data_IF_065439973479
#
_entry.id   IF_065439973479
#
_cell.length_a   1.000
_cell.length_b   1.000
_cell.length_c   1.000
_cell.angle_alpha   90.00
_cell.angle_beta   90.00
_cell.angle_gamma   90.00
#
_symmetry.space_group_name_H-M   'P 1'
#
loop_
_entity.id
_entity.type
_entity.pdbx_description
1 polymer ?
#
# COMPACT_ATOMS: atom_id res chain seq x y z
N UNK A 1 -25.22 20.06 0.02
CA UNK A 1 -24.82 19.02 -0.32
C UNK A 1 -23.16 18.34 0.01
N UNK A 2 -22.38 18.08 1.11
CA UNK A 2 -20.75 18.09 1.01
C UNK A 2 -20.41 17.27 -0.23
N UNK A 3 -19.65 17.76 -0.73
CA UNK A 3 -19.36 16.96 -2.02
C UNK A 3 -18.18 15.96 -1.42
N UNK A 4 -17.88 14.33 -1.36
CA UNK A 4 -17.22 13.98 -1.06
C UNK A 4 -15.87 14.28 -1.69
N UNK A 5 -14.79 14.06 -0.52
CA UNK A 5 -13.22 14.43 -0.88
C UNK A 5 -12.87 12.76 -1.05
N UNK A 6 -12.47 12.58 -2.18
CA UNK A 6 -12.13 11.60 -2.71
C UNK A 6 -10.67 11.51 -2.28
N UNK A 7 -10.08 12.32 -2.79
CA UNK A 7 -8.29 12.85 -2.15
C UNK A 7 -7.88 12.20 -0.82
N UNK A 8 -8.99 13.35 0.41
CA UNK A 8 -8.41 12.77 1.56
C UNK A 8 -8.72 11.10 1.62
N UNK A 9 -9.88 10.73 1.23
CA UNK A 9 -10.44 9.02 1.26
C UNK A 9 -9.02 8.09 0.92
N UNK A 10 -8.56 8.44 -0.09
CA UNK A 10 -7.14 7.71 -0.84
C UNK A 10 -6.28 7.96 -0.07
N UNK A 11 -5.48 9.38 0.51
CA UNK A 11 -4.65 9.00 1.33
C UNK A 11 -4.61 8.37 2.45
N UNK A 12 -5.93 8.46 2.80
CA UNK A 12 -6.26 7.89 4.14
C UNK A 12 -6.34 6.29 3.70
N UNK A 13 -6.87 5.57 3.19
CA UNK A 13 -6.71 4.17 2.80
C UNK A 13 -4.89 4.26 2.56
N UNK A 14 -4.25 4.69 1.70
CA UNK A 14 -2.89 4.35 1.76
C UNK A 14 -1.87 4.70 2.75
N UNK A 15 -2.91 5.07 3.95
CA UNK A 15 -1.59 5.43 5.03
C UNK A 15 -2.13 4.20 6.00
N UNK A 16 -3.39 3.52 5.80
CA UNK A 16 -4.23 2.66 6.48
C UNK A 16 -3.05 0.93 5.79
N UNK A 17 -3.14 0.82 4.41
CA UNK A 17 -2.30 -0.66 3.65
C UNK A 17 -0.94 -0.28 4.02
N UNK A 18 -0.33 0.87 3.87
CA UNK A 18 1.53 1.13 4.13
C UNK A 18 2.22 0.83 6.00
N UNK A 19 0.59 1.48 6.54
CA UNK A 19 0.87 1.27 8.20
C UNK A 19 0.82 -0.29 8.87
N UNK A 20 0.17 -0.85 7.86
CA UNK A 20 -0.47 -2.51 8.21
C UNK A 20 0.92 -3.60 7.54
N UNK A 21 1.37 -2.57 6.37
CA UNK A 21 2.33 -3.52 6.03
C UNK A 21 4.11 -2.76 7.01
N UNK A 22 4.22 -1.73 7.47
CA UNK A 22 5.04 -1.59 8.37
C UNK A 22 5.13 -2.59 9.78
N UNK A 23 3.85 -2.34 10.26
CA UNK A 23 3.92 -3.11 11.64
C UNK A 23 4.02 -4.55 11.23
N UNK A 24 3.57 -5.43 9.96
CA UNK A 24 3.71 -6.73 9.80
C UNK A 24 5.34 -6.67 9.57
N UNK A 25 6.24 -5.95 9.02
CA UNK A 25 7.53 -6.03 8.62
C UNK A 25 8.51 -5.66 10.00
N UNK A 26 8.13 -4.57 10.83
CA UNK A 26 8.80 -4.56 12.45
C UNK A 26 8.30 -5.41 13.45
N UNK A 27 6.94 -6.08 13.39
CA UNK A 27 6.25 -6.82 14.77
C UNK A 27 5.93 -8.12 14.31
N UNK A 28 5.93 -8.65 12.90
CA UNK A 28 5.69 -9.97 12.48
C UNK A 28 4.60 -10.39 13.31
N UNK A 29 4.74 -11.74 13.53
CA UNK A 29 2.90 -11.92 14.21
C UNK A 29 2.22 -11.37 15.27
N UNK A 30 3.23 -10.54 16.20
CA UNK A 30 2.87 -9.75 17.04
C UNK A 30 2.02 -8.69 16.82
N UNK A 31 2.02 -8.47 15.64
CA UNK A 31 1.25 -7.19 15.20
C UNK A 31 -0.31 -7.46 14.59
N UNK A 32 -0.46 -8.93 14.32
CA UNK A 32 -1.89 -9.33 13.36
C UNK A 32 -3.03 -9.30 13.75
N UNK A 33 -3.25 -9.07 14.81
CA UNK A 33 -4.37 -8.68 15.70
C UNK A 33 -4.59 -6.81 15.51
N UNK A 34 -3.82 -6.17 15.25
CA UNK A 34 -3.44 -4.66 15.08
C UNK A 34 -3.75 -4.18 13.41
N UNK A 35 -3.27 -5.22 12.63
CA UNK A 35 -4.07 -5.52 11.12
C UNK A 35 -4.76 -5.93 11.17
N UNK A 36 -5.57 -7.15 11.34
CA UNK A 36 -6.83 -7.01 11.28
C UNK A 36 -7.89 -6.40 11.38
N UNK A 37 -7.33 -5.43 12.26
CA UNK A 37 -8.33 -4.23 12.73
C UNK A 37 -8.28 -3.27 11.83
N UNK A 38 -7.16 -2.78 11.28
CA UNK A 38 -6.63 -1.49 10.14
C UNK A 38 -7.60 -2.21 9.07
N UNK A 39 -7.11 -3.83 8.83
CA UNK A 39 -8.16 -4.11 7.25
C UNK A 39 -9.11 -3.91 7.24
N UNK A 40 -10.34 -4.38 8.40
CA UNK A 40 -11.32 -3.99 8.49
C UNK A 40 -11.89 -2.55 8.34
N UNK A 41 -11.27 -1.69 9.10
CA UNK A 41 -11.45 0.00 8.72
C UNK A 41 -11.04 0.05 7.59
N UNK A 42 -10.27 -0.62 6.82
CA UNK A 42 -9.67 -0.11 5.63
C UNK A 42 -10.66 -0.99 4.27
N UNK A 43 -11.42 -1.95 4.70
CA UNK A 43 -12.67 -2.41 3.49
C UNK A 43 -14.09 -1.37 4.17
N UNK A 44 -14.22 -0.94 5.46
CA UNK A 44 -15.21 0.34 5.73
C UNK A 44 -15.41 1.18 4.74
N UNK A 45 -13.92 2.03 4.78
CA UNK A 45 -13.58 3.20 4.02
C UNK A 45 -13.74 2.89 2.73
N UNK A 46 -13.26 1.51 1.96
CA UNK A 46 -13.47 1.02 0.38
C UNK A 46 -15.00 1.32 -0.18
N UNK A 47 -15.98 0.71 1.09
CA UNK A 47 -17.19 0.42 0.54
C UNK A 47 -17.78 1.88 1.00
N UNK A 48 -17.76 2.64 1.94
CA UNK A 48 -17.72 4.32 1.34
C UNK A 48 -17.76 4.92 0.36
N UNK A 49 -16.39 4.81 0.24
CA UNK A 49 -16.14 5.47 -1.20
C UNK A 49 -16.97 4.98 -2.55
N UNK A 50 -17.00 4.13 -2.59
CA UNK A 50 -17.96 3.04 -3.46
C UNK A 50 -19.26 3.65 -3.66
N UNK A 51 -20.07 3.85 -2.14
CA UNK A 51 -21.47 4.52 -1.98
C UNK A 51 -21.13 5.88 -2.70
N UNK A 52 -19.94 6.68 -2.51
CA UNK A 52 -20.16 7.74 -3.16
C UNK A 52 -19.46 8.29 -4.53
N UNK A 53 -18.45 7.38 -4.98
CA UNK A 53 -19.15 6.98 -6.74
C UNK A 53 -20.01 6.90 -7.30
N UNK A 54 -21.06 6.00 -6.49
CA UNK A 54 -22.49 5.46 -6.98
C UNK A 54 -22.94 6.74 -7.18
N UNK A 55 -23.06 7.43 -6.03
CA UNK A 55 -23.86 8.70 -5.89
C UNK A 55 -23.28 10.30 -6.78
N UNK A 56 -22.35 10.14 -7.14
CA UNK A 56 -21.71 11.39 -7.81
C UNK A 56 -21.40 11.11 -9.42
N UNK A 57 -22.57 12.42 -10.37
CA UNK A 57 -22.47 12.00 -11.34
C UNK A 57 -21.00 12.19 -12.41
N UNK A 58 -20.34 13.16 -11.81
CA UNK A 58 -19.09 13.53 -12.00
C UNK A 58 -18.01 13.40 -11.05
N UNK A 59 -17.09 12.20 -10.60
CA UNK A 59 -15.89 12.72 -9.81
C UNK A 59 -15.01 13.40 -10.43
N UNK A 60 -14.05 13.63 -9.05
CA UNK A 60 -12.64 14.28 -10.03
C UNK A 60 -11.69 13.75 -10.72
N UNK A 61 -11.48 12.20 -10.53
CA UNK A 61 -10.63 11.67 -11.06
C UNK A 61 -11.55 10.53 -12.07
N UNK A 62 -10.73 9.57 -12.47
CA UNK A 62 -11.18 8.78 -13.43
C UNK A 62 -11.79 7.76 -12.15
N UNK A 63 -13.22 7.15 -12.34
CA UNK A 63 -13.60 5.95 -12.16
C UNK A 63 -13.30 5.14 -11.43
N UNK A 64 -12.71 4.66 -12.59
CA UNK A 64 -12.22 3.14 -12.65
C UNK A 64 -10.59 2.76 -11.83
N UNK A 65 -10.41 3.90 -12.26
CA UNK A 65 -9.11 4.23 -11.72
C UNK A 65 -9.36 4.47 -10.13
N UNK A 66 -9.79 5.23 -9.57
CA UNK A 66 -10.42 5.44 -7.89
C UNK A 66 -10.49 3.95 -7.58
N UNK A 67 -11.18 3.00 -8.50
CA UNK A 67 -12.11 1.88 -7.71
C UNK A 67 -10.54 0.82 -7.71
N UNK A 68 -9.91 1.30 -8.69
CA UNK A 68 -8.68 -0.01 -8.92
C UNK A 68 -7.67 0.29 -7.90
N UNK A 69 -7.30 1.57 -7.60
CA UNK A 69 -6.50 1.94 -6.63
C UNK A 69 -6.82 1.41 -4.93
N UNK A 70 -8.16 2.00 -4.61
CA UNK A 70 -8.64 2.04 -3.31
C UNK A 70 -8.62 0.29 -3.18
N UNK A 71 -8.77 -0.83 -3.94
CA UNK A 71 -8.62 -2.00 -3.80
C UNK A 71 -7.37 -2.67 -4.11
N UNK A 72 -6.55 -2.10 -4.76
CA UNK A 72 -4.94 -2.42 -4.58
C UNK A 72 -4.61 -2.12 -2.82
N UNK A 73 -5.12 -0.92 -2.18
CA UNK A 73 -4.51 -0.41 -1.32
C UNK A 73 -5.37 -1.79 -0.06
N UNK A 74 -6.49 -1.82 -0.29
CA UNK A 74 -7.21 -3.23 0.49
C UNK A 74 -6.48 -4.44 0.63
N UNK A 75 -5.90 -4.90 -0.44
CA UNK A 75 -5.04 -6.22 -1.05
C UNK A 75 -3.75 -6.13 -0.48
N UNK A 76 -3.09 -4.75 -0.21
CA UNK A 76 -1.86 -4.09 0.25
C UNK A 76 -2.01 -5.04 2.08
N UNK A 77 -3.05 -4.19 2.45
CA UNK A 77 -3.65 -4.60 3.89
C UNK A 77 -3.74 -6.08 4.13
N UNK A 78 -4.33 -7.15 3.42
CA UNK A 78 -4.53 -8.40 3.20
C UNK A 78 -2.83 -8.86 3.21
N UNK A 79 -2.18 -8.59 2.38
CA UNK A 79 -1.03 -9.35 1.90
C UNK A 79 -0.04 -8.90 3.33
N UNK A 80 -0.25 -7.76 4.02
CA UNK A 80 0.60 -6.99 5.29
C UNK A 80 -0.10 -8.58 6.38
N UNK A 81 -1.31 -8.95 6.35
CA UNK A 81 -1.92 -9.94 7.46
C UNK A 81 -1.27 -11.19 7.07
N UNK A 82 -1.28 -11.53 5.99
CA UNK A 82 -0.76 -12.75 5.68
C UNK A 82 0.69 -13.22 6.21
N UNK A 83 1.62 -11.80 5.63
CA UNK A 83 3.01 -11.81 6.03
C UNK A 83 3.55 -11.71 7.35
N UNK A 84 2.49 -11.34 8.14
CA UNK A 84 2.75 -11.09 9.68
C UNK A 84 2.43 -12.39 10.49
N UNK A 85 1.38 -13.33 9.76
CA UNK A 85 1.28 -14.68 10.19
C UNK A 85 2.05 -15.51 10.06
N UNK A 86 2.73 -14.98 8.62
CA UNK A 86 4.28 -16.46 8.51
C UNK A 86 5.31 -15.79 8.87
N UNK A 87 5.24 -14.79 9.54
CA UNK A 87 6.52 -14.20 10.45
C UNK A 87 7.19 -14.25 11.34
N UNK A 88 8.38 -15.22 11.83
CA UNK A 88 8.48 -14.95 13.09
C UNK A 88 8.38 -13.89 14.35
N UNK A 89 8.17 -14.11 15.27
CA UNK A 89 8.32 -13.03 16.35
C UNK A 89 9.53 -12.45 16.22
N UNK A 90 9.59 -11.06 15.84
CA UNK A 90 10.90 -10.57 15.41
C UNK A 90 11.37 -10.11 17.00
N UNK A 91 12.24 -11.08 17.61
CA UNK A 91 12.60 -10.78 19.33
C UNK A 91 13.63 -9.82 19.43
N UNK A 92 14.73 -10.17 18.09
CA UNK A 92 15.87 -9.30 17.85
C UNK A 92 15.56 -8.24 16.87
N UNK A 93 15.46 -6.91 17.42
CA UNK A 93 15.44 -5.69 16.59
C UNK A 93 15.12 -5.69 14.93
N UNK A 94 14.19 -4.91 14.55
CA UNK A 94 14.34 -4.42 13.00
C UNK A 94 15.59 -3.89 12.17
N UNK A 95 15.67 -4.92 11.74
CA UNK A 95 16.76 -4.15 10.37
C UNK A 95 16.44 -3.45 9.10
N UNK A 96 17.23 -2.26 8.75
CA UNK A 96 16.66 -1.32 8.16
C UNK A 96 17.32 -1.87 6.93
N UNK A 97 18.22 -3.03 6.77
CA UNK A 97 18.80 -3.46 5.57
C UNK A 97 18.36 -4.62 5.20
N UNK A 98 17.74 -5.20 4.41
CA UNK A 98 17.29 -6.13 4.01
C UNK A 98 16.02 -6.07 3.65
N UNK A 99 14.76 -7.06 3.03
CA UNK A 99 13.50 -7.61 2.79
C UNK A 99 12.25 -6.56 3.76
N UNK A 100 12.16 -6.58 5.16
CA UNK A 100 11.43 -5.77 5.71
C UNK A 100 11.47 -4.22 5.54
N UNK A 101 12.86 -3.55 5.52
CA UNK A 101 13.57 -2.29 5.37
C UNK A 101 13.18 -1.75 4.12
N UNK A 102 13.58 -2.55 3.07
CA UNK A 102 13.12 -2.43 1.56
C UNK A 102 11.27 -1.83 1.41
N UNK A 103 10.58 -3.17 2.12
CA UNK A 103 9.45 -3.04 2.47
C UNK A 103 8.87 -1.25 2.63
N UNK A 104 8.86 -1.02 3.54
CA UNK A 104 8.94 0.00 4.54
C UNK A 104 9.07 1.44 3.55
N UNK A 105 10.36 1.55 2.78
CA UNK A 105 11.05 2.51 2.04
C UNK A 105 9.67 2.48 0.98
N UNK A 106 9.53 1.31 0.52
CA UNK A 106 8.48 1.07 -0.55
C UNK A 106 7.22 1.79 0.08
N UNK A 107 6.43 1.61 0.77
CA UNK A 107 5.57 2.20 1.37
C UNK A 107 5.53 3.40 1.31
N UNK A 108 6.80 4.14 2.39
CA UNK A 108 7.05 5.80 2.50
C UNK A 108 6.71 6.26 0.93
N UNK A 109 7.48 5.86 0.14
CA UNK A 109 7.35 6.57 -1.64
C UNK A 109 5.77 6.39 -1.89
N UNK A 110 5.12 5.43 -1.85
CA UNK A 110 4.12 5.12 -2.21
C UNK A 110 2.88 5.99 -1.34
N UNK A 111 3.21 6.45 -0.08
CA UNK A 111 2.42 7.61 0.52
C UNK A 111 2.98 8.70 0.48
N UNK A 112 4.27 9.06 0.01
CA UNK A 112 4.28 10.53 -0.72
C UNK A 112 3.78 10.86 -1.85
N UNK A 113 4.12 9.76 -2.73
CA UNK A 113 3.59 9.89 -3.97
C UNK A 113 2.08 10.39 -3.99
N UNK A 114 1.13 9.51 -2.75
CA UNK A 114 -0.37 9.65 -2.78
C UNK A 114 -0.52 10.98 -2.61
N UNK A 115 0.13 11.77 -1.46
CA UNK A 115 -0.40 13.07 -1.11
C UNK A 115 -0.31 14.09 -2.36
N UNK A 116 0.92 13.38 -3.34
CA UNK A 116 0.90 14.83 -5.04
C UNK A 116 -0.68 14.29 -5.38
N UNK A 117 -1.79 13.94 -5.23
CA UNK A 117 -3.10 13.00 -6.21
C UNK A 117 -3.78 14.69 -5.94
N UNK A 118 -3.62 15.43 -4.84
CA UNK A 118 -4.58 16.96 -4.75
C UNK A 118 -4.00 17.92 -5.68
N UNK A 119 -2.46 17.40 -5.90
CA UNK A 119 -1.79 18.63 -6.22
C UNK A 119 -1.33 18.34 -7.90
N UNK A 120 -1.77 17.07 -8.83
CA UNK A 120 -1.35 16.69 -10.27
C UNK A 120 -1.82 17.81 -10.72
N UNK A 121 -3.00 18.54 -10.79
CA UNK A 121 -3.42 19.78 -11.89
C UNK A 121 -2.65 21.00 -11.81
N UNK A 122 -1.78 21.16 -10.59
CA UNK A 122 -0.61 21.97 -10.08
C UNK A 122 0.77 21.67 -10.08
N UNK A 123 1.44 20.57 -10.22
CA UNK A 123 2.51 20.23 -10.19
C UNK A 123 3.49 19.49 -11.27
N UNK A 124 4.45 19.71 -11.92
CA UNK A 124 5.38 19.17 -12.68
C UNK A 124 6.04 18.29 -12.09
N UNK A 125 6.03 17.88 -10.46
CA UNK A 125 6.56 16.56 -9.91
C UNK A 125 5.97 14.89 -10.37
N UNK A 126 7.41 14.26 -10.68
CA UNK A 126 6.68 13.29 -11.05
C UNK A 126 7.15 12.31 -9.74
N UNK A 127 6.34 11.29 -9.39
CA UNK A 127 6.49 10.48 -8.75
C UNK A 127 7.52 9.36 -8.78
N UNK A 128 8.24 9.52 -7.59
CA UNK A 128 9.78 8.85 -7.20
C UNK A 128 9.55 7.16 -8.46
N UNK A 129 9.56 7.41 -9.22
CA UNK A 129 9.32 6.24 -9.91
C UNK A 129 10.47 5.18 -10.02
N UNK A 130 11.89 6.05 -10.32
CA UNK A 130 13.05 5.28 -10.10
C UNK A 130 13.23 4.61 -9.11
N UNK A 131 13.36 5.41 -8.01
CA UNK A 131 13.58 5.19 -6.48
C UNK A 131 12.55 3.83 -6.57
N UNK A 132 11.69 4.03 -6.43
CA UNK A 132 10.42 3.34 -6.26
C UNK A 132 10.91 1.76 -7.38
N UNK A 133 11.41 1.70 -8.02
CA UNK A 133 11.79 0.74 -9.12
C UNK A 133 13.28 -0.14 -8.68
N UNK A 134 14.30 0.98 -8.14
CA UNK A 134 15.76 0.51 -7.55
C UNK A 134 15.00 -0.54 -6.05
N UNK A 135 14.34 0.75 -5.39
CA UNK A 135 14.64 -0.15 -3.98
C UNK A 135 13.29 -1.77 -4.12
N UNK A 136 12.76 -1.32 -5.34
CA UNK A 136 11.93 -2.79 -5.10
C UNK A 136 12.97 -4.10 -6.06
N UNK A 137 13.90 -3.86 -6.45
CA UNK A 137 14.48 -4.76 -7.01
C UNK A 137 15.87 -5.14 -5.93
N UNK A 138 15.90 -4.20 -4.88
CA UNK A 138 16.54 -4.68 -3.97
C UNK A 138 16.01 -5.78 -3.13
N UNK A 139 14.97 -5.17 -2.62
CA UNK A 139 13.58 -5.83 -1.98
C UNK A 139 13.28 -7.62 -2.49
N UNK A 140 13.31 -7.67 -4.22
CA UNK A 140 13.47 -8.85 -5.23
C UNK A 140 14.28 -9.79 -4.35
N UNK A 141 15.92 -9.18 -4.55
CA UNK A 141 17.12 -10.11 -4.79
C UNK A 141 17.01 -10.50 -2.83
N UNK A 142 16.35 -9.93 -2.17
CA UNK A 142 15.98 -9.77 -0.66
C UNK A 142 14.85 -11.23 -0.09
N UNK A 143 14.65 -11.74 -1.17
CA UNK A 143 13.12 -12.35 -0.87
C UNK A 143 13.69 -13.81 -0.02
N UNK A 144 14.86 -14.48 -0.58
CA UNK A 144 15.16 -15.54 -0.04
C UNK A 144 16.20 -15.42 1.29
N UNK A 145 16.89 -14.47 1.45
CA UNK A 145 17.80 -14.17 2.79
C UNK A 145 16.83 -14.20 3.77
N UNK A 146 17.06 -14.51 5.26
CA UNK A 146 17.63 -15.50 4.98
C UNK A 146 17.20 -17.15 4.54
N UNK A 147 18.10 -18.15 4.41
CA UNK A 147 16.25 -19.36 4.01
C UNK A 147 15.14 -19.41 4.95
N UNK A 148 14.68 -19.22 4.14
CA UNK A 148 12.95 -19.64 4.33
C UNK A 148 12.10 -20.71 4.39
N UNK A 149 10.58 -21.13 4.83
CA UNK A 149 9.93 -21.78 4.77
C UNK A 149 9.52 -21.80 3.53
N UNK A 150 8.73 -22.60 2.61
CA UNK A 150 8.03 -21.88 1.21
C UNK A 150 6.95 -20.78 1.39
N UNK A 151 6.26 -21.06 2.65
CA UNK A 151 5.73 -20.09 2.88
C UNK A 151 5.34 -18.78 3.19
N UNK A 152 6.94 -18.70 3.93
CA UNK A 152 7.38 -17.53 4.48
C UNK A 152 7.98 -16.71 2.92
N UNK A 153 8.45 -17.24 1.95
CA UNK A 153 8.60 -17.23 0.69
C UNK A 153 7.81 -16.50 -0.23
N UNK A 154 6.93 -17.21 -0.23
CA UNK A 154 5.23 -16.66 -1.07
C UNK A 154 4.77 -15.70 -0.34
N UNK A 155 5.04 -15.46 1.08
CA UNK A 155 3.88 -14.45 1.90
C UNK A 155 5.26 -12.90 1.73
N UNK A 156 6.15 -12.99 1.77
CA UNK A 156 7.19 -11.97 1.36
C UNK A 156 7.09 -11.64 -0.36
N UNK A 157 6.83 -12.72 -1.30
CA UNK A 157 6.18 -12.52 -2.79
C UNK A 157 5.05 -11.65 -2.70
N UNK A 158 3.56 -11.88 -1.88
CA UNK A 158 2.62 -11.36 -1.82
C UNK A 158 2.79 -9.99 -1.34
N UNK A 159 3.32 -9.84 -0.07
CA UNK A 159 3.29 -8.39 0.51
C UNK A 159 4.27 -7.36 -0.67
N UNK A 160 5.21 -8.00 -1.36
CA UNK A 160 6.04 -6.82 -2.11
C UNK A 160 5.36 -7.12 -3.70
N UNK A 161 4.59 -8.00 -4.43
CA UNK A 161 3.65 -7.59 -5.06
C UNK A 161 2.15 -6.96 -5.05
N UNK A 162 1.85 -6.57 -3.55
CA UNK A 162 0.65 -6.37 -3.60
C UNK A 162 1.22 -4.44 -3.37
N UNK A 163 2.28 -3.90 -2.91
CA UNK A 163 2.93 -2.75 -2.19
C UNK A 163 3.22 -1.93 -4.00
N UNK A 164 3.68 -3.14 -4.74
CA UNK A 164 3.98 -2.48 -6.27
C UNK A 164 2.80 -2.39 -7.19
N UNK A 165 1.65 -3.64 -7.01
CA UNK A 165 -0.13 -3.22 -7.89
C UNK A 165 -0.58 -1.78 -7.19
N UNK A 166 -0.54 -1.35 -5.86
CA UNK A 166 -0.80 0.07 -5.60
C UNK A 166 -0.16 0.68 -6.07
N UNK A 167 1.14 0.87 -6.05
CA UNK A 167 2.13 1.79 -6.85
C UNK A 167 1.83 2.07 -8.06
N UNK A 168 1.64 0.85 -8.83
CA UNK A 168 1.42 0.69 -10.44
C UNK A 168 0.03 1.56 -10.60
N UNK A 169 -1.20 1.32 -10.02
CA UNK A 169 -2.34 1.37 -9.62
C UNK A 169 -2.43 3.04 -9.26
N UNK A 170 -1.70 3.87 -8.28
CA UNK A 170 -1.70 5.22 -7.98
C UNK A 170 -0.61 5.86 -9.43
N UNK A 171 0.24 5.54 -9.87
CA UNK A 171 0.61 5.86 -11.38
C UNK A 171 -0.78 5.82 -12.64
N UNK A 172 -1.05 4.82 -12.81
CA UNK A 172 -2.24 4.64 -13.83
C UNK A 172 -3.29 6.40 -13.48
N UNK A 173 -4.00 6.06 -11.81
CA UNK A 173 -4.78 6.80 -11.79
C UNK A 173 -4.04 8.31 -12.26
N UNK A 174 -3.16 8.81 -12.01
CA UNK A 174 -2.63 10.15 -12.18
C UNK A 174 -2.71 10.32 -13.33
N UNK A 175 -2.00 9.67 -14.08
CA UNK A 175 -1.97 9.86 -16.00
C UNK A 175 -3.44 9.74 -16.52
N UNK A 176 -4.19 8.89 -16.24
CA UNK A 176 -5.55 9.60 -16.23
C UNK A 176 -6.07 10.81 -15.67
N UNK A 177 -5.85 11.58 -15.46
CA UNK A 177 -6.18 12.57 -14.20
C UNK A 177 -5.93 13.75 -14.91
N UNK A 178 -4.44 13.85 -15.75
CA UNK A 178 -3.85 15.12 -16.97
C UNK A 178 -4.83 15.17 -17.96
#
# INVERSE_FOLDING_TARGET
>A
MLKYDYFSSLCTLTEKGCTAAELACKNGAQASLKISKALTEAYRSLCELERALFSEFIPPLDRSGIVAYAHSLCSLSDAALLYSSTSPIKRLGFSAKGFDGYCISLCNILMESAAMLDGIKKSSEIPRIEEFRSTRSQALASIYVPPLSPQAVCARQGLLFAISGAFDALIELMLESI
#
